data_IF_875449814036
#
_entry.id   IF_875449814036
#
_cell.length_a   1.000
_cell.length_b   1.000
_cell.length_c   1.000
_cell.angle_alpha   90.00
_cell.angle_beta   90.00
_cell.angle_gamma   90.00
#
_symmetry.space_group_name_H-M   'P 1'
#
loop_
_entity.id
_entity.type
_entity.pdbx_description
1 polymer ?
#
# COMPACT_ATOMS: atom_id res chain seq x y z
N UNK A 1 54.27 -18.70 -70.61
CA UNK A 1 53.94 -18.06 -69.45
C UNK A 1 52.66 -16.97 -69.23
N UNK A 2 51.80 -17.60 -69.00
CA UNK A 2 50.26 -17.02 -69.00
C UNK A 2 50.36 -16.28 -67.76
N UNK A 3 49.69 -15.04 -67.73
CA UNK A 3 49.08 -14.74 -66.11
C UNK A 3 47.64 -15.25 -65.94
N UNK A 4 47.49 -16.00 -64.50
CA UNK A 4 46.55 -16.31 -64.07
C UNK A 4 45.51 -14.82 -63.63
N UNK A 5 43.95 -15.36 -63.62
CA UNK A 5 43.10 -14.55 -63.73
C UNK A 5 42.56 -14.48 -61.64
N UNK A 6 43.59 -13.25 -61.38
CA UNK A 6 42.96 -12.95 -59.26
C UNK A 6 41.10 -13.21 -59.52
N UNK A 7 40.60 -13.44 -58.56
CA UNK A 7 39.00 -13.35 -58.57
C UNK A 7 39.05 -12.44 -57.01
N UNK A 8 38.25 -11.85 -57.29
CA UNK A 8 38.57 -10.18 -56.08
C UNK A 8 36.67 -11.25 -55.64
N UNK A 9 36.48 -11.25 -54.21
CA UNK A 9 35.26 -12.01 -53.62
C UNK A 9 35.30 -10.58 -53.00
N UNK A 10 33.78 -10.05 -53.24
CA UNK A 10 33.29 -9.15 -52.23
C UNK A 10 32.23 -9.89 -51.30
N UNK A 11 32.87 -9.74 -50.45
CA UNK A 11 31.89 -10.11 -49.27
C UNK A 11 31.15 -9.00 -48.83
N UNK A 12 29.73 -8.84 -49.08
CA UNK A 12 28.60 -8.25 -48.48
C UNK A 12 27.94 -8.65 -47.22
N UNK A 13 28.60 -7.93 -46.11
CA UNK A 13 27.84 -8.24 -44.57
C UNK A 13 26.53 -7.59 -44.50
N UNK A 14 25.63 -8.17 -44.49
CA UNK A 14 24.08 -8.22 -43.74
C UNK A 14 24.14 -6.93 -42.73
N UNK A 15 23.82 -5.55 -42.71
CA UNK A 15 23.70 -4.57 -41.52
C UNK A 15 22.19 -4.98 -41.01
N UNK A 16 22.73 -5.61 -39.71
CA UNK A 16 21.75 -6.04 -39.32
C UNK A 16 21.26 -4.65 -38.32
N UNK A 17 19.88 -4.41 -38.64
CA UNK A 17 19.48 -3.37 -37.92
C UNK A 17 18.86 -3.37 -36.71
N UNK A 18 19.39 -3.38 -35.54
CA UNK A 18 18.99 -3.88 -34.23
C UNK A 18 17.92 -2.38 -33.87
N UNK A 19 16.66 -2.77 -33.83
CA UNK A 19 15.71 -1.59 -33.25
C UNK A 19 15.75 -1.79 -32.04
N UNK A 20 16.60 -1.50 -31.21
CA UNK A 20 16.40 -0.76 -29.95
C UNK A 20 15.05 -0.33 -29.48
N UNK A 21 14.26 -1.28 -29.27
CA UNK A 21 12.71 -1.29 -28.43
C UNK A 21 13.04 -0.32 -26.99
N UNK A 22 12.97 1.02 -27.46
CA UNK A 22 12.87 1.62 -25.77
C UNK A 22 11.92 1.33 -24.96
N UNK A 23 12.08 0.17 -24.27
CA UNK A 23 11.15 -0.08 -23.04
C UNK A 23 11.01 1.69 -21.84
N UNK A 24 10.04 2.38 -22.76
CA UNK A 24 9.51 3.47 -21.69
C UNK A 24 9.57 2.98 -20.48
N UNK A 25 10.25 3.95 -19.56
CA UNK A 25 10.03 3.68 -17.67
C UNK A 25 8.84 3.74 -17.65
N UNK A 26 7.60 3.18 -17.35
CA UNK A 26 6.62 3.18 -17.11
C UNK A 26 6.58 3.28 -15.31
N UNK A 27 5.99 4.10 -14.84
CA UNK A 27 5.55 3.96 -13.45
C UNK A 27 5.28 2.85 -12.68
N UNK A 28 6.13 1.98 -11.76
CA UNK A 28 4.92 0.68 -10.98
C UNK A 28 4.62 1.52 -9.61
N UNK A 29 3.27 1.06 -9.40
CA UNK A 29 3.23 1.13 -7.91
C UNK A 29 1.45 0.50 -8.19
N UNK A 30 2.20 -1.25 -8.29
CA UNK A 30 1.35 -1.69 -8.56
C UNK A 30 0.16 -2.16 -7.41
N UNK A 31 0.71 -1.83 -6.15
CA UNK A 31 -0.09 -2.57 -4.61
C UNK A 31 -0.36 -1.00 -4.06
N UNK A 32 -0.56 -1.63 -2.49
CA UNK A 32 -0.49 -0.20 -1.40
C UNK A 32 0.66 -0.21 -1.06
N UNK A 33 1.17 1.11 -0.84
CA UNK A 33 2.18 1.51 -0.60
C UNK A 33 3.80 1.08 -1.58
N UNK A 34 3.36 0.56 -2.83
CA UNK A 34 4.04 0.31 -4.34
C UNK A 34 4.67 -1.02 -4.00
N UNK A 35 5.63 -1.77 -5.00
CA UNK A 35 6.50 -2.66 -5.27
C UNK A 35 6.77 -3.55 -3.81
N UNK A 36 7.22 -3.04 -3.01
CA UNK A 36 7.77 -3.74 -2.13
C UNK A 36 6.50 -3.48 -0.49
N UNK A 37 6.11 -2.93 -0.15
CA UNK A 37 4.78 -2.39 0.32
C UNK A 37 5.50 -1.41 1.85
N UNK A 38 6.74 -0.78 1.35
CA UNK A 38 7.58 -0.57 2.34
C UNK A 38 7.24 1.51 2.18
N UNK A 39 6.63 1.75 1.07
CA UNK A 39 6.36 3.32 0.61
C UNK A 39 7.69 4.30 0.00
N UNK A 40 8.36 2.85 -0.30
CA UNK A 40 9.81 3.49 -1.21
C UNK A 40 9.13 3.79 -2.32
N UNK A 41 9.22 5.10 -3.12
CA UNK A 41 9.27 5.59 -4.21
C UNK A 41 10.09 5.28 -5.36
N UNK A 42 10.73 4.11 -6.50
CA UNK A 42 11.37 4.52 -7.62
C UNK A 42 11.98 5.78 -7.51
N UNK A 43 13.40 5.64 -7.60
CA UNK A 43 14.21 6.96 -8.16
C UNK A 43 13.60 7.41 -9.62
N UNK A 44 13.36 6.66 -10.88
CA UNK A 44 12.67 7.34 -11.73
C UNK A 44 11.33 8.30 -11.90
N UNK A 45 10.37 8.04 -10.61
CA UNK A 45 9.59 8.74 -10.46
C UNK A 45 9.78 10.14 -9.64
N UNK A 46 10.63 9.98 -8.54
CA UNK A 46 10.87 11.08 -7.71
C UNK A 46 11.51 12.52 -8.90
N UNK A 47 10.52 14.00 -8.49
CA UNK A 47 11.18 14.87 -9.38
C UNK A 47 12.15 15.24 -9.07
N UNK A 48 13.29 15.53 -9.97
CA UNK A 48 14.68 16.22 -9.82
C UNK A 48 14.96 17.44 -8.83
N UNK A 49 13.63 17.97 -8.79
CA UNK A 49 12.51 19.28 -7.75
C UNK A 49 11.64 19.17 -7.93
N UNK A 50 11.16 19.71 -6.41
CA UNK A 50 9.70 20.35 -6.33
C UNK A 50 9.20 21.47 -6.85
N UNK A 51 8.47 21.40 -7.59
CA UNK A 51 7.83 23.11 -8.10
C UNK A 51 7.53 24.03 -6.73
N UNK A 52 7.29 25.16 -7.29
CA UNK A 52 6.63 26.20 -6.29
C UNK A 52 5.69 25.88 -6.55
N UNK A 53 5.02 26.04 -7.18
CA UNK A 53 3.81 25.41 -7.29
C UNK A 53 3.31 24.50 -8.40
N UNK A 54 2.37 23.12 -7.78
CA UNK A 54 2.22 22.44 -8.65
C UNK A 54 0.99 22.79 -9.90
N UNK A 55 0.98 21.95 -11.05
CA UNK A 55 -0.32 22.35 -11.46
C UNK A 55 -1.50 21.37 -12.05
N UNK A 56 -2.51 21.15 -12.26
CA UNK A 56 -3.24 20.31 -12.79
C UNK A 56 -3.34 19.61 -14.16
N UNK A 57 -2.47 18.12 -14.14
CA UNK A 57 -2.67 18.09 -15.44
C UNK A 57 -3.80 17.23 -16.17
N UNK A 58 -4.41 16.80 -14.93
CA UNK A 58 -6.01 16.15 -15.50
C UNK A 58 -6.54 16.07 -14.19
N UNK A 59 -8.21 15.79 -14.32
CA UNK A 59 -9.34 15.57 -13.30
C UNK A 59 -9.94 14.55 -13.62
N UNK A 60 -10.42 13.08 -13.29
CA UNK A 60 -11.15 12.42 -13.34
C UNK A 60 -12.16 12.31 -12.22
N UNK A 61 -13.71 12.50 -12.17
CA UNK A 61 -14.64 11.77 -11.33
C UNK A 61 -14.06 10.41 -11.01
N UNK A 62 -14.31 9.99 -10.13
CA UNK A 62 -13.99 8.45 -9.49
C UNK A 62 -15.43 8.41 -8.32
N UNK A 63 -16.11 6.95 -8.62
CA UNK A 63 -16.81 6.50 -7.29
C UNK A 63 -16.39 7.17 -5.94
N UNK A 64 -17.18 6.99 -5.17
CA UNK A 64 -17.09 7.43 -3.44
C UNK A 64 -15.78 5.91 -3.11
N UNK A 65 -15.18 6.51 -2.30
CA UNK A 65 -14.15 5.93 -1.23
C UNK A 65 -12.83 6.53 -1.25
N UNK A 66 -11.67 5.34 -0.39
CA UNK A 66 -10.28 6.08 -0.03
C UNK A 66 -9.42 4.75 -0.50
N UNK A 67 -9.69 4.06 -1.24
CA UNK A 67 -8.90 2.90 -1.89
C UNK A 67 -7.66 4.14 -2.79
N UNK A 68 -6.01 3.14 -2.47
CA UNK A 68 -5.51 4.10 -3.24
C UNK A 68 -5.49 3.68 -4.71
N UNK A 69 -5.11 4.47 -5.56
CA UNK A 69 -4.72 4.56 -6.96
C UNK A 69 -3.77 3.46 -7.21
N UNK A 70 -3.54 2.73 -7.88
CA UNK A 70 -2.44 1.76 -8.31
C UNK A 70 -2.19 2.30 -9.81
N UNK A 71 -0.66 1.79 -10.23
CA UNK A 71 -0.44 2.01 -11.67
C UNK A 71 0.34 1.23 -11.90
N UNK A 72 0.67 0.63 -13.13
CA UNK A 72 1.19 -0.58 -13.62
C UNK A 72 0.98 -0.49 -15.50
N UNK A 73 1.64 -0.55 -16.26
CA UNK A 73 1.66 -0.41 -17.37
C UNK A 73 1.16 0.82 -18.69
N UNK A 74 1.35 1.89 -17.77
CA UNK A 74 0.84 3.08 -17.94
C UNK A 74 -0.49 3.41 -18.27
N UNK A 75 -1.07 2.54 -16.96
CA UNK A 75 -2.41 2.44 -16.67
C UNK A 75 -2.86 3.12 -15.25
N UNK A 76 -3.61 3.77 -14.46
CA UNK A 76 -3.65 4.03 -13.52
C UNK A 76 -5.17 3.03 -13.11
N UNK A 77 -5.42 2.20 -12.17
CA UNK A 77 -6.15 1.73 -11.47
C UNK A 77 -7.40 2.05 -10.38
N UNK A 78 -8.31 2.46 -10.29
CA UNK A 78 -9.21 2.49 -9.46
C UNK A 78 -10.29 1.78 -8.87
N UNK A 79 -10.37 1.94 -7.83
CA UNK A 79 -11.64 0.51 -6.90
C UNK A 79 -12.44 1.88 -6.28
N UNK A 80 -13.58 1.95 -6.01
CA UNK A 80 -14.35 3.20 -5.93
C UNK A 80 -15.70 2.05 -5.56
N UNK A 81 -17.00 3.17 -5.23
CA UNK A 81 -18.25 2.80 -5.30
C UNK A 81 -19.32 3.92 -5.76
N UNK A 82 -20.49 3.18 -6.45
CA UNK A 82 -21.68 3.80 -6.91
C UNK A 82 -22.84 3.29 -6.64
N UNK A 83 -23.14 3.15 -5.48
CA UNK A 83 -24.26 2.73 -4.60
C UNK A 83 -25.26 2.31 -5.72
N UNK A 84 -25.73 1.09 -5.55
CA UNK A 84 -25.43 0.00 -4.44
C UNK A 84 -24.13 -1.13 -5.42
N UNK A 85 -23.20 -0.47 -6.29
CA UNK A 85 -22.28 -1.32 -6.83
C UNK A 85 -20.93 -0.88 -6.40
N UNK A 86 -20.18 -1.08 -6.55
CA UNK A 86 -18.55 -1.58 -6.32
C UNK A 86 -17.79 -1.26 -7.93
N UNK A 87 -17.24 -0.45 -7.96
CA UNK A 87 -16.77 -0.40 -9.40
C UNK A 87 -15.09 0.00 -9.53
N UNK A 88 -14.73 -0.89 -10.40
CA UNK A 88 -12.90 -0.75 -10.92
C UNK A 88 -12.72 -0.52 -12.19
N UNK A 89 -12.28 0.50 -12.01
CA UNK A 89 -11.89 1.58 -13.57
C UNK A 89 -10.42 1.44 -13.78
N UNK A 90 -10.00 1.67 -15.08
CA UNK A 90 -8.74 1.90 -15.60
C UNK A 90 -8.63 3.05 -16.29
N UNK A 91 -7.92 4.04 -16.40
CA UNK A 91 -7.48 5.12 -16.82
C UNK A 91 -6.18 5.35 -17.43
N UNK A 92 -5.89 5.60 -18.71
CA UNK A 92 -4.48 6.15 -18.98
C UNK A 92 -3.51 7.39 -17.82
N UNK A 93 -2.58 6.88 -17.83
CA UNK A 93 -1.88 7.51 -16.71
C UNK A 93 -1.79 9.14 -17.56
N UNK A 94 -1.12 9.13 -18.81
CA UNK A 94 -0.69 10.33 -19.13
C UNK A 94 -1.69 11.29 -19.54
N UNK A 95 -2.97 10.77 -19.64
CA UNK A 95 -4.25 11.96 -20.82
C UNK A 95 -5.27 11.62 -19.71
N UNK A 96 -5.00 10.46 -18.47
CA UNK A 96 -6.18 10.36 -17.78
C UNK A 96 -7.51 9.89 -18.67
N UNK A 97 -7.61 9.75 -19.66
CA UNK A 97 -8.64 9.14 -20.56
C UNK A 97 -9.33 7.47 -19.85
N UNK A 98 -10.50 7.31 -20.07
CA UNK A 98 -10.87 6.25 -19.54
C UNK A 98 -10.52 4.73 -19.95
N UNK A 99 -10.15 3.59 -19.90
CA UNK A 99 -10.02 2.32 -20.73
C UNK A 99 -11.21 1.87 -20.85
N UNK A 100 -11.49 1.33 -19.48
CA UNK A 100 -12.41 0.43 -19.23
C UNK A 100 -13.18 0.56 -17.67
N UNK A 101 -14.25 0.06 -17.70
CA UNK A 101 -14.94 -0.17 -16.29
C UNK A 101 -15.49 -0.99 -15.74
N UNK A 102 -15.51 -1.84 -15.10
CA UNK A 102 -16.15 -3.07 -14.16
C UNK A 102 -16.88 -2.79 -12.99
N UNK A 103 -18.17 -3.10 -12.74
CA UNK A 103 -18.99 -3.05 -12.01
C UNK A 103 -19.66 -4.33 -11.26
N UNK A 104 -19.90 -4.33 -10.30
CA UNK A 104 -20.47 -5.65 -9.19
C UNK A 104 -21.54 -5.12 -8.10
N UNK A 105 -22.78 -5.66 -8.08
CA UNK A 105 -23.45 -5.05 -6.80
C UNK A 105 -22.57 -5.63 -5.79
N UNK A 106 -22.52 -4.40 -4.68
CA UNK A 106 -21.99 -4.98 -3.59
C UNK A 106 -22.77 -3.79 -2.04
N UNK A 107 -23.09 -4.85 -1.60
CA UNK A 107 -24.51 -4.55 -0.75
C UNK A 107 -23.89 -3.87 0.25
N UNK A 108 -23.36 -3.05 0.95
CA UNK A 108 -22.63 -2.49 2.49
C UNK A 108 -23.43 -1.76 3.48
N UNK A 109 -24.04 -2.00 4.23
CA UNK A 109 -24.28 -1.26 5.81
C UNK A 109 -23.24 -0.44 6.55
N UNK A 110 -23.22 0.72 6.32
CA UNK A 110 -21.77 1.47 7.12
C UNK A 110 -22.06 1.79 8.08
N UNK A 111 -21.18 1.13 9.60
CA UNK A 111 -21.35 1.18 10.65
C UNK A 111 -21.53 2.42 11.27
N UNK A 112 -22.64 2.49 12.17
CA UNK A 112 -22.99 4.12 12.63
C UNK A 112 -21.77 4.67 13.25
N UNK A 113 -20.39 4.32 13.63
CA UNK A 113 -19.80 5.17 14.15
C UNK A 113 -18.67 5.30 13.28
N UNK A 114 -18.91 5.33 11.83
CA UNK A 114 -18.05 5.47 10.71
C UNK A 114 -19.01 6.76 10.16
N UNK A 115 -19.89 7.46 10.47
CA UNK A 115 -21.09 8.43 9.55
C UNK A 115 -20.12 9.20 8.87
N UNK A 116 -19.43 9.58 8.96
CA UNK A 116 -18.46 10.70 8.88
C UNK A 116 -17.64 10.28 7.39
N UNK A 117 -17.31 9.09 6.70
CA UNK A 117 -16.43 8.72 5.95
C UNK A 117 -17.33 8.52 4.91
N UNK A 118 -16.58 7.57 4.38
CA UNK A 118 -17.01 7.51 2.95
C UNK A 118 -17.46 5.71 3.34
N UNK A 119 -18.14 5.04 2.25
CA UNK A 119 -18.73 4.22 2.69
C UNK A 119 -17.70 3.30 1.74
N UNK A 120 -16.40 3.49 1.49
CA UNK A 120 -15.46 2.84 0.77
C UNK A 120 -15.41 2.26 -0.43
N UNK A 121 -14.46 1.32 -1.18
CA UNK A 121 -14.19 0.88 -0.80
C UNK A 121 -12.67 1.10 -0.05
N UNK A 122 -12.34 0.84 0.81
CA UNK A 122 -10.63 1.26 1.54
C UNK A 122 -9.50 0.35 0.99
N UNK A 123 -9.60 -0.68 0.72
CA UNK A 123 -9.14 -1.75 0.27
C UNK A 123 -8.15 -1.16 -1.45
N UNK A 124 -7.02 -1.31 -1.36
CA UNK A 124 -6.52 -0.55 -2.13
C UNK A 124 -6.14 -2.07 -3.57
N UNK A 125 -6.34 -1.98 -4.44
CA UNK A 125 -6.29 -3.01 -5.58
C UNK A 125 -4.43 -3.50 -5.56
N UNK A 126 -4.42 -4.64 -6.08
CA UNK A 126 -3.25 -5.17 -6.61
C UNK A 126 -3.06 -5.55 -7.98
N UNK A 127 -2.50 -5.16 -8.82
CA UNK A 127 -2.26 -5.26 -10.32
C UNK A 127 -0.96 -6.30 -10.63
N UNK A 128 -1.18 -8.00 -10.94
CA UNK A 128 0.03 -8.74 -10.71
C UNK A 128 -0.57 -9.42 -12.04
N UNK A 129 0.39 -9.93 -12.80
CA UNK A 129 0.50 -11.18 -14.02
C UNK A 129 -0.30 -10.81 -14.95
N UNK A 130 -1.01 -9.71 -15.51
CA UNK A 130 -2.26 -8.90 -16.06
C UNK A 130 -3.56 -9.20 -15.78
N UNK A 131 -3.16 -9.28 -14.32
CA UNK A 131 -4.91 -8.82 -13.44
C UNK A 131 -4.85 -7.88 -12.42
N UNK A 132 -5.94 -7.31 -12.00
CA UNK A 132 -6.49 -6.29 -11.28
C UNK A 132 -7.27 -6.97 -10.19
N UNK A 133 -6.60 -7.12 -9.11
CA UNK A 133 -7.52 -8.07 -7.97
C UNK A 133 -8.03 -7.13 -6.43
N UNK A 134 -9.51 -6.77 -6.52
CA UNK A 134 -9.84 -5.76 -5.63
C UNK A 134 -10.32 -6.62 -4.87
N UNK A 135 -10.61 -6.30 -3.11
CA UNK A 135 -11.27 -6.25 -2.28
C UNK A 135 -11.85 -5.65 -1.90
N UNK A 136 -13.40 -5.87 -1.63
CA UNK A 136 -14.80 -5.06 -1.38
C UNK A 136 -14.78 -5.00 -0.61
N UNK A 137 -15.65 -3.66 0.34
CA UNK A 137 -16.08 -3.89 1.91
C UNK A 137 -17.16 -4.49 2.41
N UNK A 138 -17.53 -5.63 1.43
CA UNK A 138 -18.68 -6.63 1.90
C UNK A 138 -17.48 -8.13 1.70
N UNK A 139 -16.11 -8.14 1.95
CA UNK A 139 -15.75 -9.31 1.76
C UNK A 139 -15.65 -9.85 0.30
N UNK A 140 -15.85 -9.06 -0.96
CA UNK A 140 -15.81 -9.79 -2.27
C UNK A 140 -14.60 -9.23 -2.82
N UNK A 141 -13.69 -10.31 -2.84
CA UNK A 141 -12.71 -10.54 -4.02
C UNK A 141 -12.61 -11.15 -5.28
N UNK A 142 -12.17 -10.43 -6.09
CA UNK A 142 -12.81 -10.30 -7.63
C UNK A 142 -11.40 -10.58 -7.86
N UNK A 143 -10.85 -10.97 -9.23
CA UNK A 143 -9.74 -11.03 -10.03
C UNK A 143 -10.45 -10.31 -11.95
N UNK A 144 -10.04 -9.49 -12.19
CA UNK A 144 -10.15 -8.47 -13.41
C UNK A 144 -8.95 -8.76 -14.21
N UNK A 145 -8.82 -8.74 -15.66
CA UNK A 145 -8.04 -8.93 -16.62
C UNK A 145 -7.67 -7.12 -16.77
N UNK A 146 -6.60 -7.18 -16.57
CA UNK A 146 -5.82 -5.79 -16.48
C UNK A 146 -6.41 -5.01 -17.94
N UNK A 147 -6.18 -5.32 -19.43
CA UNK A 147 -6.31 -4.83 -20.19
C UNK A 147 -7.31 -4.35 -20.54
N UNK A 148 -8.60 -5.43 -20.28
CA UNK A 148 -10.18 -5.20 -20.80
C UNK A 148 -11.54 -4.97 -19.39
N UNK A 149 -10.81 -5.08 -18.58
CA UNK A 149 -11.76 -5.15 -16.61
C UNK A 149 -12.54 -6.23 -17.01
N UNK A 150 -12.10 -7.36 -17.83
CA UNK A 150 -13.19 -8.96 -17.69
C UNK A 150 -13.02 -9.25 -16.63
N UNK A 151 -13.75 -9.96 -15.69
CA UNK A 151 -14.41 -10.70 -14.67
C UNK A 151 -13.32 -11.81 -14.79
N UNK A 152 -12.69 -12.73 -14.33
CA UNK A 152 -11.99 -13.71 -14.26
C UNK A 152 -12.54 -15.09 -13.30
N UNK A 153 -12.34 -14.42 -12.17
CA UNK A 153 -13.16 -15.09 -11.26
C UNK A 153 -13.27 -13.91 -9.98
N UNK A 154 -14.00 -14.79 -8.99
CA UNK A 154 -14.70 -14.00 -7.90
C UNK A 154 -14.99 -15.27 -6.24
N UNK A 155 -14.52 -14.71 -5.71
CA UNK A 155 -14.98 -14.98 -4.32
C UNK A 155 -15.66 -14.01 -3.27
N UNK A 156 -16.76 -14.69 -3.11
CA UNK A 156 -17.45 -13.66 -2.39
C UNK A 156 -18.58 -14.63 -1.02
N UNK A 157 -17.26 -13.71 0.06
CA UNK A 157 -17.83 -13.99 1.30
C UNK A 157 -18.53 -13.57 2.48
N UNK A 158 -19.50 -12.49 1.38
CA UNK A 158 -20.47 -11.44 2.17
C UNK A 158 -21.96 -12.28 3.03
N UNK A 159 -21.73 -13.60 2.30
CA UNK A 159 -23.14 -14.12 2.73
C UNK A 159 -22.70 -15.00 4.47
N UNK A 160 -21.73 -15.32 4.68
CA UNK A 160 -20.79 -16.00 5.76
C UNK A 160 -20.73 -14.91 6.68
N UNK A 161 -19.70 -13.35 6.75
CA UNK A 161 -18.92 -12.62 7.38
C UNK A 161 -20.06 -11.28 7.38
N UNK A 162 -20.55 -10.61 8.35
CA UNK A 162 -21.66 -9.90 8.41
C UNK A 162 -20.46 -8.81 9.38
N UNK A 163 -19.75 -7.86 8.08
CA UNK A 163 -18.91 -6.94 7.64
C UNK A 163 -19.43 -5.38 8.13
N UNK A 164 -20.69 -5.65 8.44
CA UNK A 164 -21.64 -4.46 9.25
C UNK A 164 -20.92 -4.09 10.78
N UNK A 165 -20.58 -4.96 10.98
CA UNK A 165 -19.83 -5.07 12.89
C UNK A 165 -18.39 -4.33 12.47
N UNK A 166 -17.60 -4.11 11.18
CA UNK A 166 -16.05 -3.61 11.20
C UNK A 166 -16.85 -2.28 11.33
N UNK A 167 -15.82 -1.64 11.71
CA UNK A 167 -15.75 0.44 11.57
C UNK A 167 -16.05 0.95 10.15
N UNK A 168 -15.32 -0.16 9.21
CA UNK A 168 -15.07 0.52 7.62
C UNK A 168 -15.90 -0.81 6.91
N UNK A 169 -15.97 -1.82 7.16
CA UNK A 169 -16.04 -2.85 6.11
C UNK A 169 -14.40 -3.50 6.19
N UNK A 170 -14.55 -4.55 5.55
CA UNK A 170 -12.78 -4.98 4.81
C UNK A 170 -12.73 -3.85 4.58
N UNK A 171 -11.41 -3.75 4.85
CA UNK A 171 -10.34 -2.55 4.51
C UNK A 171 -8.81 -3.22 4.28
N UNK A 172 -8.50 -4.09 4.29
CA UNK A 172 -6.73 -4.52 3.72
C UNK A 172 -6.30 -4.66 2.66
N UNK A 173 -5.72 -4.30 2.20
CA UNK A 173 -5.40 -4.46 0.60
C UNK A 173 -4.67 -5.48 0.75
N UNK A 174 -4.98 -6.82 -0.18
CA UNK A 174 -4.47 -8.25 -0.95
C UNK A 174 -3.05 -7.65 -1.06
N UNK A 175 -2.30 -8.70 -0.91
CA UNK A 175 -0.30 -8.87 -1.61
C UNK A 175 0.04 -10.42 -1.87
N UNK A 176 0.21 -10.12 -2.91
CA UNK A 176 0.87 -11.76 -3.82
C UNK A 176 2.55 -11.62 -2.82
N UNK A 177 2.60 -13.01 -2.30
CA UNK A 177 4.11 -13.55 -2.16
C UNK A 177 3.80 -15.00 -2.32
N UNK A 178 5.36 -15.25 -2.91
CA UNK A 178 5.63 -16.60 -2.72
C UNK A 178 4.25 -17.31 -3.70
N UNK A 179 3.87 -16.56 -5.02
CA UNK A 179 2.78 -17.08 -5.68
C UNK A 179 1.58 -17.78 -5.16
N UNK A 180 1.28 -16.65 -3.99
CA UNK A 180 0.05 -16.87 -3.55
C UNK A 180 -0.97 -15.65 -2.90
N UNK A 181 -1.86 -15.03 -3.64
CA UNK A 181 -2.14 -13.95 -3.33
C UNK A 181 -3.11 -14.25 -1.86
N UNK A 182 -2.77 -12.92 -0.81
CA UNK A 182 -3.18 -13.52 0.48
C UNK A 182 -3.82 -12.04 0.91
N UNK A 183 -5.34 -12.67 1.31
CA UNK A 183 -6.40 -11.76 1.83
C UNK A 183 -6.48 -12.00 3.34
N UNK A 184 -7.03 -11.00 4.46
CA UNK A 184 -7.48 -11.05 5.78
C UNK A 184 -8.94 -10.89 5.78
N UNK A 185 -10.31 -12.07 5.77
CA UNK A 185 -10.95 -11.49 5.71
C UNK A 185 -11.70 -12.03 7.20
N UNK A 186 -13.12 -11.14 7.10
CA UNK A 186 -13.14 -11.68 8.92
C UNK A 186 -14.57 -10.78 9.06
N UNK A 187 -14.90 -10.94 10.21
CA UNK A 187 -15.52 -9.50 11.08
C UNK A 187 -15.18 -9.59 12.74
N UNK A 188 -14.91 -8.79 13.64
CA UNK A 188 -14.73 -9.16 15.19
C UNK A 188 -14.55 -9.69 15.60
N UNK A 189 -15.66 -11.00 15.71
CA UNK A 189 -15.32 -12.33 16.29
C UNK A 189 -14.78 -13.28 15.35
N UNK A 190 -14.88 -13.38 14.41
CA UNK A 190 -14.51 -14.80 13.64
C UNK A 190 -13.46 -14.05 12.39
N UNK A 191 -12.78 -14.82 11.95
CA UNK A 191 -11.98 -14.19 10.23
C UNK A 191 -10.81 -15.46 10.11
N UNK A 192 -10.03 -15.22 9.35
CA UNK A 192 -9.43 -15.97 8.70
C UNK A 192 -7.94 -15.13 7.64
N UNK A 193 -6.70 -15.15 7.99
CA UNK A 193 -5.89 -15.00 6.79
C UNK A 193 -5.85 -16.04 5.82
N UNK A 194 -6.24 -16.00 4.72
CA UNK A 194 -6.51 -17.32 3.43
C UNK A 194 -5.46 -16.82 2.45
N UNK A 195 -4.76 -17.94 2.00
CA UNK A 195 -3.89 -17.69 0.52
C UNK A 195 -4.73 -18.48 0.01
N UNK A 196 -4.78 -17.81 -1.66
CA UNK A 196 -5.29 -18.34 -2.59
C UNK A 196 -4.58 -18.75 -3.71
N UNK A 197 -4.81 -19.22 -4.91
CA UNK A 197 -3.74 -19.49 -6.12
C UNK A 197 -4.58 -18.10 -7.01
N UNK A 198 -4.19 -16.98 -7.68
CA UNK A 198 -4.27 -15.67 -7.88
C UNK A 198 -4.56 -16.28 -9.51
N UNK A 199 -4.39 -17.42 -10.09
CA UNK A 199 -5.25 -17.78 -11.58
C UNK A 199 -6.38 -17.92 -11.37
N UNK A 200 -6.64 -18.65 -10.26
CA UNK A 200 -8.39 -19.61 -10.26
C UNK A 200 -8.90 -19.29 -9.19
N UNK A 201 -8.14 -18.49 -8.39
CA UNK A 201 -8.89 -18.01 -7.22
C UNK A 201 -9.20 -19.41 -5.89
N UNK A 202 -8.54 -20.13 -6.44
CA UNK A 202 -8.51 -21.74 -5.05
C UNK A 202 -7.97 -21.43 -3.93
N UNK A 203 -8.32 -21.44 -3.05
CA UNK A 203 -7.50 -21.97 -1.74
C UNK A 203 -6.72 -22.34 -1.52
N UNK A 204 -5.51 -22.43 -0.98
CA UNK A 204 -4.35 -23.50 -1.12
C UNK A 204 -4.38 -23.16 1.21
N UNK A 205 -4.67 -22.10 1.48
CA UNK A 205 -4.37 -22.40 2.74
C UNK A 205 -5.15 -21.40 3.63
N UNK A 206 -5.68 -21.52 4.84
CA UNK A 206 -6.10 -20.57 5.56
C UNK A 206 -6.03 -20.58 7.25
N UNK A 207 -5.53 -19.65 7.58
CA UNK A 207 -5.73 -19.78 9.10
C UNK A 207 -6.81 -19.01 9.69
N UNK A 208 -7.80 -19.65 10.25
CA UNK A 208 -8.91 -19.63 10.96
C UNK A 208 -8.79 -18.81 12.56
N UNK A 209 -9.88 -18.29 12.96
CA UNK A 209 -9.69 -17.72 14.36
C UNK A 209 -8.96 -16.32 14.54
N UNK A 210 -9.00 -15.97 13.18
CA UNK A 210 -7.92 -14.00 13.33
C UNK A 210 -9.12 -13.20 12.83
N UNK A 211 -9.69 -12.53 13.49
CA UNK A 211 -10.60 -11.62 13.00
C UNK A 211 -9.72 -10.28 12.35
N UNK A 212 -9.99 -9.60 11.26
CA UNK A 212 -8.99 -8.81 10.68
C UNK A 212 -8.88 -7.55 11.44
N UNK A 213 -7.61 -6.86 11.36
CA UNK A 213 -7.24 -5.78 12.31
C UNK A 213 -7.29 -4.28 11.65
N UNK A 214 -7.62 -4.47 10.32
CA UNK A 214 -7.36 -3.42 9.42
C UNK A 214 -6.39 -3.33 8.36
N UNK A 215 -5.34 -3.52 8.79
CA UNK A 215 -3.75 -3.43 9.14
C UNK A 215 -3.64 -4.34 7.53
N UNK A 216 -2.82 -3.55 6.71
CA UNK A 216 -2.88 -4.68 5.39
C UNK A 216 -1.27 -5.58 5.83
N UNK A 217 -0.79 -6.69 5.44
CA UNK A 217 -0.15 -7.75 6.03
C UNK A 217 1.44 -6.69 4.81
N UNK A 218 2.03 -7.20 5.50
CA UNK A 218 3.85 -7.37 4.53
C UNK A 218 4.63 -8.61 4.48
N UNK A 219 5.32 -8.96 3.63
CA UNK A 219 5.58 -9.80 3.07
C UNK A 219 7.21 -9.47 3.60
N UNK A 220 8.24 -10.28 4.74
CA UNK A 220 9.55 -9.71 5.01
C UNK A 220 10.34 -10.84 5.31
N UNK A 221 11.55 -10.73 5.28
CA UNK A 221 12.57 -11.72 5.83
C UNK A 221 12.71 -11.72 7.01
N UNK A 222 12.10 -12.62 8.41
CA UNK A 222 12.96 -12.37 9.25
C UNK A 222 13.85 -13.50 10.30
N UNK A 223 14.87 -13.41 10.55
CA UNK A 223 15.71 -14.24 11.06
C UNK A 223 16.47 -15.50 10.32
N UNK A 224 16.00 -14.92 8.66
CA UNK A 224 16.40 -15.80 7.36
C UNK A 224 15.05 -16.76 7.09
N UNK A 225 14.00 -16.33 7.65
CA UNK A 225 12.89 -16.56 7.44
C UNK A 225 11.52 -15.74 6.60
N UNK A 226 11.17 -16.13 5.53
CA UNK A 226 10.14 -15.51 4.59
C UNK A 226 8.74 -15.41 5.61
N UNK A 227 8.28 -14.41 6.08
CA UNK A 227 7.01 -14.55 6.68
C UNK A 227 6.11 -13.40 6.26
N UNK A 228 5.18 -13.61 6.63
CA UNK A 228 3.81 -12.90 6.53
C UNK A 228 3.36 -12.11 7.49
N UNK A 229 3.62 -10.88 8.04
CA UNK A 229 3.28 -10.34 9.20
C UNK A 229 1.99 -9.14 9.11
N UNK A 230 1.31 -9.85 9.88
CA UNK A 230 -0.04 -8.97 9.68
C UNK A 230 -0.60 -8.44 11.74
N UNK A 231 -1.69 -7.74 11.41
CA UNK A 231 -2.37 -7.53 12.78
C UNK A 231 -3.75 -8.12 12.74
N UNK A 232 -4.00 -8.49 13.51
CA UNK A 232 -5.49 -9.12 13.65
C UNK A 232 -6.52 -8.24 14.39
N UNK A 233 -7.76 -8.22 14.48
CA UNK A 233 -8.24 -7.65 15.81
C UNK A 233 -7.71 -7.95 17.01
N UNK A 234 -6.90 -8.85 17.33
CA UNK A 234 -6.49 -8.82 19.02
C UNK A 234 -4.73 -9.20 19.15
N UNK A 235 -3.79 -9.34 18.23
CA UNK A 235 -2.80 -9.90 17.88
C UNK A 235 -1.68 -8.93 17.19
N UNK A 236 -0.40 -9.20 16.59
CA UNK A 236 0.35 -9.22 15.53
C UNK A 236 0.72 -10.89 15.92
N UNK A 237 0.68 -11.15 14.19
CA UNK A 237 1.06 -12.42 14.12
C UNK A 237 2.30 -12.67 13.12
N UNK A 238 3.29 -13.35 12.75
CA UNK A 238 3.78 -13.58 11.57
C UNK A 238 3.59 -15.25 11.59
N UNK A 239 3.21 -15.33 10.08
CA UNK A 239 3.47 -16.72 9.65
C UNK A 239 4.26 -16.82 8.41
N UNK A 240 3.94 -18.61 8.45
CA UNK A 240 5.05 -18.92 7.09
C UNK A 240 4.03 -18.48 6.17
N UNK A 241 4.86 -17.71 4.82
CA UNK A 241 4.17 -17.55 3.83
C UNK A 241 3.51 -18.73 3.01
N UNK A 242 4.42 -19.52 3.00
CA UNK A 242 3.95 -20.74 1.85
C UNK A 242 2.75 -21.80 2.44
N UNK A 243 3.15 -21.96 4.00
CA UNK A 243 2.10 -22.72 4.55
C UNK A 243 0.92 -22.48 5.17
N UNK A 244 1.31 -20.96 5.76
CA UNK A 244 -0.02 -20.70 6.46
C UNK A 244 0.37 -20.56 7.77
N UNK A 245 1.48 -21.72 8.11
CA UNK A 245 1.66 -22.01 9.84
C UNK A 245 2.03 -20.67 10.20
N UNK A 246 1.22 -20.22 11.49
CA UNK A 246 1.43 -19.54 12.84
C UNK A 246 2.71 -19.73 13.25
N UNK A 247 4.02 -18.81 13.02
CA UNK A 247 5.08 -18.51 13.70
C UNK A 247 5.10 -18.46 15.23
N UNK A 248 4.09 -17.03 14.82
CA UNK A 248 4.68 -16.08 16.32
C UNK A 248 3.46 -15.05 16.64
N UNK A 249 2.91 -14.83 18.03
CA UNK A 249 2.13 -14.04 18.05
C UNK A 249 2.44 -13.18 19.29
N UNK A 250 2.33 -11.75 18.84
CA UNK A 250 2.43 -10.97 20.12
C UNK A 250 0.96 -10.20 20.74
N UNK A 251 0.54 -10.75 21.91
CA UNK A 251 -1.07 -10.30 22.15
C UNK A 251 -0.73 -8.15 22.19
N UNK A 252 -1.84 -7.89 21.26
CA UNK A 252 -2.20 -6.34 21.01
C UNK A 252 -3.82 -6.53 20.77
N UNK A 253 -4.18 -6.50 21.49
CA UNK A 253 -6.15 -6.31 21.87
C UNK A 253 -5.78 -4.70 21.70
N UNK A 254 -7.03 -4.78 21.25
CA UNK A 254 -7.76 -3.25 20.98
C UNK A 254 -8.91 -3.36 21.51
N UNK A 255 -9.55 -1.87 21.86
CA UNK A 255 -11.08 -2.03 22.43
C UNK A 255 -11.90 -1.79 21.72
N UNK A 256 -11.86 -1.26 20.24
CA UNK A 256 -12.40 -1.40 19.12
C UNK A 256 -12.28 -2.21 18.32
N UNK A 257 -11.17 -3.18 18.35
CA UNK A 257 -10.21 -3.90 17.22
C UNK A 257 -9.29 -3.55 16.27
N UNK A 258 -9.17 -2.15 16.45
CA UNK A 258 -9.11 -0.94 15.30
C UNK A 258 -7.28 -1.49 15.91
N UNK A 259 -6.25 -2.32 14.91
CA UNK A 259 -5.20 -2.37 14.84
C UNK A 259 -5.06 -2.13 13.24
N UNK A 260 -4.79 -1.09 13.23
CA UNK A 260 -5.06 -0.43 11.68
C UNK A 260 -3.69 -0.20 11.19
N UNK A 261 -2.53 0.18 12.33
CA UNK A 261 -0.97 0.34 11.52
C UNK A 261 -0.23 -0.59 10.68
N UNK A 262 -0.17 -0.62 9.76
CA UNK A 262 0.87 -2.17 9.00
C UNK A 262 2.26 -1.77 9.81
N UNK A 263 2.41 -2.81 10.54
CA UNK A 263 3.93 -3.00 10.99
C UNK A 263 5.04 -2.79 9.88
N UNK A 264 6.22 -2.38 10.70
CA UNK A 264 7.46 -2.37 9.95
C UNK A 264 8.47 -2.87 10.37
N UNK A 265 9.30 -3.20 9.76
CA UNK A 265 11.07 -3.93 9.71
C UNK A 265 12.00 -2.87 9.80
N UNK A 266 12.86 -2.59 10.65
CA UNK A 266 13.55 -1.67 10.61
C UNK A 266 15.19 -2.91 11.25
N UNK A 267 15.92 -3.32 10.18
CA UNK A 267 16.79 -4.13 10.90
C UNK A 267 16.48 -4.89 11.31
N UNK A 268 16.62 -5.65 12.83
CA UNK A 268 16.16 -6.80 13.31
C UNK A 268 14.78 -6.31 14.57
N UNK A 269 14.08 -5.33 14.20
CA UNK A 269 13.21 -4.67 15.04
C UNK A 269 12.09 -4.47 14.54
N UNK A 270 10.93 -5.36 14.59
CA UNK A 270 9.47 -5.16 14.29
C UNK A 270 8.82 -4.19 14.87
N UNK A 271 8.44 -2.93 14.16
CA UNK A 271 7.59 -1.46 14.76
C UNK A 271 6.43 -1.66 14.93
N UNK A 272 5.48 -1.90 15.68
CA UNK A 272 4.20 -2.13 16.02
C UNK A 272 3.55 -0.68 16.61
N UNK A 273 2.22 -0.45 16.20
CA UNK A 273 1.84 0.83 17.00
C UNK A 273 0.36 0.65 17.23
N UNK A 274 -0.21 1.31 18.35
CA UNK A 274 -1.88 1.94 18.35
C UNK A 274 -2.31 2.84 18.66
N UNK A 275 -3.56 3.23 18.24
CA UNK A 275 -3.40 4.44 18.92
C UNK A 275 -3.80 5.11 20.35
N UNK A 276 -4.02 3.98 20.97
CA UNK A 276 -3.66 3.80 22.54
C UNK A 276 -2.97 3.21 23.26
N UNK A 277 -2.21 2.95 22.89
CA UNK A 277 -1.03 2.05 23.26
C UNK A 277 -0.11 2.73 22.91
N UNK A 278 0.45 3.71 21.93
CA UNK A 278 2.20 3.94 21.35
C UNK A 278 2.79 3.14 20.49
N UNK A 279 3.73 3.81 20.67
CA UNK A 279 4.34 2.78 19.91
C UNK A 279 5.36 1.51 20.24
N UNK A 280 5.34 0.19 20.06
CA UNK A 280 6.42 -0.72 20.37
C UNK A 280 7.89 -1.03 19.74
N UNK A 281 8.82 -1.72 19.71
CA UNK A 281 9.92 -2.46 19.44
C UNK A 281 9.85 -3.93 19.52
N UNK A 282 9.86 -4.74 18.76
CA UNK A 282 9.70 -6.06 19.55
C UNK A 282 11.23 -6.60 18.09
N UNK A 283 11.87 -7.38 18.91
CA UNK A 283 12.78 -8.46 18.00
C UNK A 283 12.71 -9.57 18.24
N UNK A 284 12.58 -10.49 17.30
CA UNK A 284 11.79 -11.88 16.98
C UNK A 284 13.26 -13.06 16.95
N UNK A 285 13.63 -13.52 17.76
CA UNK A 285 14.84 -14.20 18.06
C UNK A 285 14.46 -15.68 17.71
N UNK A 286 14.86 -16.70 17.23
CA UNK A 286 14.38 -18.26 16.99
C UNK A 286 15.26 -18.78 17.99
N UNK A 287 15.30 -19.88 18.55
CA UNK A 287 15.91 -20.99 19.11
C UNK A 287 15.21 -22.36 19.14
N UNK A 288 16.27 -23.43 18.46
CA UNK A 288 15.34 -24.27 18.28
C UNK A 288 14.15 -24.54 17.31
N UNK A 289 14.46 -23.75 16.59
CA UNK A 289 13.22 -23.63 15.79
C UNK A 289 12.20 -22.97 16.00
N UNK A 290 11.74 -22.47 17.75
CA UNK A 290 10.86 -21.74 18.17
C UNK A 290 11.45 -20.22 18.18
N UNK A 291 9.67 -19.29 17.55
CA UNK A 291 10.05 -17.93 17.83
C UNK A 291 9.99 -17.49 18.86
N UNK A 292 10.73 -16.34 19.74
CA UNK A 292 10.43 -15.74 20.67
C UNK A 292 10.37 -14.35 20.43
N UNK A 293 9.14 -13.60 20.75
CA UNK A 293 8.94 -12.11 20.30
C UNK A 293 9.18 -11.56 21.73
N UNK A 294 10.43 -10.44 21.84
CA UNK A 294 10.63 -10.17 23.06
C UNK A 294 10.43 -8.31 22.62
N UNK A 295 9.51 -7.46 23.55
CA UNK A 295 9.42 -6.06 23.26
C UNK A 295 11.09 -5.97 23.76
N UNK A 296 11.38 -4.53 23.07
CA UNK A 296 12.62 -4.36 23.46
C UNK A 296 12.59 -2.67 23.99
N UNK A 297 11.40 -1.60 23.20
CA UNK A 297 11.17 -0.35 24.08
C UNK A 297 9.50 -0.74 24.02
N UNK A 298 9.18 0.61 24.45
CA UNK A 298 7.74 1.14 23.97
C UNK A 298 8.12 2.82 24.77
N UNK A 299 7.32 3.23 23.31
CA UNK A 299 7.03 4.59 23.58
C UNK A 299 5.73 5.14 23.02
N UNK A 300 5.23 5.50 24.68
CA UNK A 300 3.82 6.18 24.58
C UNK A 300 3.43 6.90 24.51
N UNK A 301 4.52 8.04 24.05
CA UNK A 301 4.34 9.74 23.66
C UNK A 301 3.88 9.58 21.71
N UNK A 302 4.45 8.13 20.96
CA UNK A 302 4.00 8.64 19.85
C UNK A 302 3.23 7.28 18.94
N UNK A 303 1.69 7.34 19.58
CA UNK A 303 0.71 6.57 19.06
C UNK A 303 0.70 7.12 17.33
N UNK A 304 0.80 5.39 16.40
CA UNK A 304 -0.15 5.55 15.27
C UNK A 304 -1.57 5.58 15.09
N UNK A 305 -2.26 5.87 14.22
CA UNK A 305 -3.33 5.36 14.32
C UNK A 305 -3.75 4.90 12.70
N UNK A 306 -4.51 5.58 11.94
CA UNK A 306 -4.61 5.13 10.51
C UNK A 306 -3.24 5.63 9.78
N UNK A 307 -2.41 5.87 10.02
CA UNK A 307 -0.82 6.55 9.43
C UNK A 307 0.08 5.11 9.49
N UNK A 308 0.50 4.53 8.42
CA UNK A 308 1.18 3.12 8.93
C UNK A 308 2.63 4.18 8.38
N UNK A 309 3.65 3.68 8.82
CA UNK A 309 5.68 4.53 8.83
C UNK A 309 6.05 3.62 8.07
N UNK A 310 7.17 4.65 7.12
CA UNK A 310 8.02 4.82 6.54
C UNK A 310 9.65 4.26 7.48
N UNK A 311 10.37 3.27 6.89
CA UNK A 311 11.60 2.86 7.77
C UNK A 311 13.08 3.11 6.72
N UNK A 312 13.56 3.62 7.23
CA UNK A 312 15.35 4.46 6.15
C UNK A 312 16.38 4.14 7.29
N UNK A 313 17.20 2.88 6.99
CA UNK A 313 17.99 1.95 7.83
C UNK A 313 17.43 1.96 8.98
N UNK A 314 18.15 2.32 10.08
CA UNK A 314 17.08 2.23 11.46
C UNK A 314 16.15 3.04 11.65
N UNK A 315 15.74 4.29 11.21
CA UNK A 315 15.21 5.71 11.51
C UNK A 315 13.53 5.17 10.89
N UNK A 316 12.68 5.58 11.64
CA UNK A 316 11.13 4.82 11.77
C UNK A 316 10.30 6.61 11.47
N UNK A 317 10.04 6.78 10.10
CA UNK A 317 9.13 8.21 10.18
C UNK A 317 7.61 7.69 9.89
N UNK A 318 6.99 8.61 10.91
CA UNK A 318 6.10 8.21 11.13
C UNK A 318 4.96 9.53 11.70
N UNK A 319 3.66 9.73 11.66
CA UNK A 319 2.33 10.29 11.74
C UNK A 319 1.60 9.98 13.52
N UNK A 320 2.24 10.80 14.56
CA UNK A 320 1.18 10.22 15.64
C UNK A 320 -0.05 10.98 15.90
N UNK A 321 -0.81 9.71 16.18
CA UNK A 321 -2.44 10.90 16.71
C UNK A 321 -2.40 11.63 17.57
N UNK A 322 -1.39 12.08 18.47
CA UNK A 322 -1.28 13.11 19.69
C UNK A 322 -1.15 14.21 18.87
N UNK A 323 -2.01 15.34 19.97
CA UNK A 323 -1.97 16.67 19.59
C UNK A 323 -2.25 16.79 18.26
N UNK A 324 -3.11 16.50 18.00
CA UNK A 324 -3.67 16.60 16.63
C UNK A 324 -2.78 16.27 15.33
N UNK A 325 -2.33 15.57 15.36
CA UNK A 325 -1.55 15.13 14.41
C UNK A 325 0.16 15.58 14.58
N UNK A 326 1.43 14.69 14.74
CA UNK A 326 2.81 14.95 14.71
C UNK A 326 3.81 14.40 13.47
N UNK A 327 4.45 14.82 12.55
CA UNK A 327 5.05 14.14 11.91
C UNK A 327 6.27 13.71 13.03
N UNK A 328 7.10 12.68 13.17
CA UNK A 328 8.38 12.20 13.89
C UNK A 328 8.78 11.08 13.06
N UNK A 329 10.31 11.44 13.25
CA UNK A 329 11.46 10.85 13.44
C UNK A 329 12.11 9.64 14.74
N UNK A 330 12.12 8.85 15.09
CA UNK A 330 12.29 7.77 15.78
C UNK A 330 13.44 6.58 15.34
N UNK A 331 14.45 6.63 16.29
CA UNK A 331 15.59 5.43 16.32
C UNK A 331 14.61 4.02 16.86
N UNK A 332 14.77 3.21 15.60
CA UNK A 332 14.26 1.76 15.79
C UNK A 332 14.91 0.93 16.83
N UNK A 333 16.17 1.05 17.28
CA UNK A 333 16.72 0.35 17.87
C UNK A 333 16.64 0.62 19.70
N UNK A 334 16.25 2.21 19.78
CA UNK A 334 15.79 2.31 21.28
C UNK A 334 13.86 2.81 21.17
N UNK A 335 13.79 3.02 20.37
CA UNK A 335 12.63 3.98 20.30
C UNK A 335 12.02 5.88 20.53
N UNK A 336 13.63 5.94 20.84
CA UNK A 336 13.61 7.66 21.31
C UNK A 336 13.02 8.52 19.80
N UNK A 337 12.69 9.22 20.37
CA UNK A 337 12.22 10.32 19.36
C UNK A 337 13.71 11.09 18.88
N UNK A 338 13.89 11.28 17.67
CA UNK A 338 15.12 12.12 17.11
C UNK A 338 14.51 13.14 16.64
N UNK A 339 13.18 13.71 16.28
CA UNK A 339 12.59 14.76 16.61
C UNK A 339 11.23 14.51 16.48
N UNK A 340 10.21 15.53 16.45
CA UNK A 340 8.75 15.96 16.21
C UNK A 340 8.21 17.06 16.33
N UNK A 341 7.10 17.48 14.99
CA UNK A 341 6.66 18.38 15.19
C UNK A 341 5.62 19.17 16.09
N UNK A 342 5.53 20.08 16.16
CA UNK A 342 4.35 21.07 17.62
C UNK A 342 3.29 20.06 17.92
N UNK A 343 2.72 19.97 16.42
CA UNK A 343 1.24 18.92 16.65
C UNK A 343 0.32 19.56 15.42
N UNK A 344 -0.67 19.72 15.21
CA UNK A 344 -1.66 20.40 14.41
C UNK A 344 -1.18 20.26 12.92
N UNK A 345 -0.78 18.76 12.47
CA UNK A 345 -0.57 18.55 11.13
C UNK A 345 -1.14 17.68 10.69
N UNK A 346 -3.00 17.90 10.86
CA UNK A 346 -3.82 16.88 10.40
C UNK A 346 -4.25 15.88 11.06
N UNK A 347 -5.30 15.28 10.84
CA UNK A 347 -5.90 13.95 11.32
C UNK A 347 -4.75 12.81 11.19
N UNK A 348 -4.82 12.25 10.00
CA UNK A 348 -3.48 11.14 9.65
C UNK A 348 -2.57 11.60 8.78
N UNK A 349 -1.65 11.11 7.85
CA UNK A 349 -0.78 10.98 7.02
C UNK A 349 -0.62 9.89 6.46
N UNK A 350 -0.80 9.76 4.84
CA UNK A 350 0.14 8.71 4.12
C UNK A 350 1.51 8.99 3.94
N UNK A 351 2.71 8.53 3.96
CA UNK A 351 3.54 8.96 4.08
C UNK A 351 4.61 7.94 3.11
N UNK A 352 5.44 8.53 2.47
CA UNK A 352 6.44 7.68 1.38
C UNK A 352 7.45 8.46 1.35
N UNK A 353 8.52 7.23 0.91
CA UNK A 353 10.18 7.86 0.73
C UNK A 353 10.22 8.15 -0.75
N UNK A 354 10.63 9.59 -0.76
CA UNK A 354 11.01 10.09 -2.48
C UNK A 354 12.21 10.44 -2.72
N UNK A 355 13.10 9.54 -2.97
CA UNK A 355 14.67 10.03 -3.14
C UNK A 355 15.18 10.51 -1.32
N UNK A 356 15.88 11.77 -1.43
CA UNK A 356 16.60 12.72 -0.48
C UNK A 356 14.81 13.05 0.87
N UNK A 357 13.79 12.68 -0.06
CA UNK A 357 12.88 13.49 0.57
C UNK A 357 11.62 12.40 1.24
N UNK A 358 10.97 12.57 2.89
CA UNK A 358 9.83 12.06 2.54
C UNK A 358 8.53 12.99 2.69
N UNK A 359 7.43 12.26 1.59
CA UNK A 359 6.54 12.98 1.60
C UNK A 359 5.09 12.43 2.66
N UNK A 360 4.11 12.98 2.77
CA UNK A 360 3.13 13.34 3.79
C UNK A 360 1.99 13.89 3.21
N UNK A 361 1.11 13.29 2.64
CA UNK A 361 -0.14 13.65 2.25
C UNK A 361 -1.17 13.74 3.24
N UNK A 362 -1.64 14.41 3.74
CA UNK A 362 -2.20 14.62 5.31
C UNK A 362 -4.21 14.98 4.96
N UNK A 363 -5.04 13.78 5.75
CA UNK A 363 -6.17 13.30 5.12
C UNK A 363 -7.21 14.85 4.77
N UNK A 364 -6.54 16.61 5.18
CA UNK A 364 -6.71 17.48 4.99
C UNK A 364 -6.65 17.99 4.27
N UNK A 365 -5.67 17.19 2.78
CA UNK A 365 -5.60 17.08 1.78
C UNK A 365 -4.40 17.94 1.19
N UNK A 366 -3.55 18.13 2.06
CA UNK A 366 -1.88 19.12 1.94
C UNK A 366 -1.13 17.91 1.93
N UNK A 367 -0.25 18.36 0.71
CA UNK A 367 1.30 17.19 0.43
C UNK A 367 2.44 18.04 1.19
N UNK A 368 2.85 17.33 2.15
CA UNK A 368 4.16 18.10 2.79
C UNK A 368 5.63 17.39 2.25
N UNK A 369 6.61 17.79 1.73
CA UNK A 369 7.76 17.25 1.33
C UNK A 369 8.46 18.09 2.76
N UNK A 370 9.23 16.63 3.00
CA UNK A 370 10.03 17.06 4.11
C UNK A 370 11.66 16.71 3.71
N UNK A 371 12.75 17.45 4.42
CA UNK A 371 13.90 16.21 4.23
C UNK A 371 13.74 15.50 5.14
N UNK A 372 14.31 14.12 4.76
CA UNK A 372 14.52 12.51 4.93
C UNK A 372 15.98 12.78 5.71
N UNK A 373 15.51 13.03 7.30
CA UNK A 373 16.67 13.34 8.03
C UNK A 373 16.88 13.00 9.14
N UNK A 374 17.51 11.97 9.70
CA UNK A 374 16.82 11.98 11.70
C UNK A 374 17.54 13.55 12.14
N UNK A 375 18.15 14.04 11.90
CA UNK A 375 19.05 15.46 12.57
C UNK A 375 17.93 16.03 13.46
N UNK A 376 16.60 16.57 12.13
CA UNK A 376 15.96 17.91 12.65
C UNK A 376 14.58 17.51 12.10
N UNK A 377 13.72 18.05 12.05
CA UNK A 377 12.42 17.83 10.98
C UNK A 377 12.97 19.38 9.75
N UNK A 378 13.18 19.71 8.64
CA UNK A 378 12.49 20.51 7.94
C UNK A 378 11.76 20.16 6.61
N UNK A 379 10.45 21.27 6.88
CA UNK A 379 10.04 21.32 5.59
C UNK A 379 10.50 21.93 4.88
N UNK A 380 10.15 21.49 3.09
CA UNK A 380 10.91 22.26 2.45
C UNK A 380 9.90 22.81 1.14
N UNK A 381 8.48 21.76 0.92
CA UNK A 381 7.00 22.15 0.45
C UNK A 381 6.19 22.14 0.95
N UNK A 382 5.00 22.64 0.82
CA UNK A 382 3.84 22.29 1.10
C UNK A 382 2.86 22.82 0.38
N UNK A 383 1.74 21.96 -0.32
CA UNK A 383 0.77 22.48 -1.38
C UNK A 383 -0.27 22.23 -0.88
N UNK A 384 -1.24 22.46 -1.17
CA UNK A 384 -2.71 22.07 -0.83
C UNK A 384 -2.99 21.47 -2.39
N UNK A 385 -3.67 20.01 -2.34
CA UNK A 385 -3.61 19.55 -3.20
C UNK A 385 -4.99 18.66 -3.75
N UNK A 386 -5.98 18.93 -2.32
CA UNK A 386 -7.35 18.44 -2.68
C UNK A 386 -8.18 19.66 -1.75
N UNK A 387 -9.40 18.99 -2.00
CA UNK A 387 -10.61 20.18 -1.29
C UNK A 387 -10.72 19.16 -0.06
N UNK A 388 -10.96 17.65 -0.51
CA UNK A 388 -11.77 17.05 0.25
C UNK A 388 -10.79 16.14 0.90
N UNK A 389 -11.37 15.13 1.70
CA UNK A 389 -10.67 14.30 2.62
C UNK A 389 -9.57 13.09 2.01
N UNK A 390 -8.38 13.41 2.27
CA UNK A 390 -7.29 12.51 1.59
C UNK A 390 -7.21 11.34 2.00
N UNK A 391 -7.56 9.82 2.33
CA UNK A 391 -7.23 8.72 3.04
C UNK A 391 -6.27 8.06 1.99
N UNK A 392 -6.35 7.89 1.14
CA UNK A 392 -5.45 7.20 -0.09
C UNK A 392 -3.89 7.51 -0.07
N UNK A 393 -3.19 6.53 -0.48
CA UNK A 393 -1.87 7.07 -0.58
C UNK A 393 -1.41 7.52 -2.11
N UNK A 394 -0.81 8.75 -2.16
CA UNK A 394 -0.61 9.16 -3.02
C UNK A 394 0.59 8.15 -4.32
N UNK A 395 0.53 8.94 -5.45
CA UNK A 395 1.26 7.80 -6.22
C UNK A 395 1.68 8.75 -7.45
N UNK A 396 3.91 8.63 -6.88
CA UNK A 396 4.56 9.50 -7.81
C UNK A 396 4.62 8.76 -9.05
N UNK A 397 4.37 9.58 -10.17
CA UNK A 397 4.81 9.01 -11.87
C UNK A 397 5.76 10.07 -12.37
N UNK A 398 6.25 9.42 -13.71
CA UNK A 398 7.45 10.43 -13.96
C UNK A 398 7.09 12.06 -14.46
N UNK A 399 7.17 13.00 -13.70
CA UNK A 399 6.67 14.32 -14.05
C UNK A 399 5.22 14.62 -12.76
N UNK A 400 4.90 14.02 -12.02
CA UNK A 400 3.78 13.93 -11.42
C UNK A 400 3.60 13.15 -10.56
N UNK A 401 2.12 13.53 -9.84
CA UNK A 401 1.64 12.74 -8.93
C UNK A 401 0.59 12.25 -8.62
N UNK A 402 -0.25 11.47 -8.76
CA UNK A 402 -1.61 11.20 -8.42
C UNK A 402 -2.55 11.35 -7.16
N UNK A 403 -3.25 12.09 -6.53
CA UNK A 403 -4.21 12.59 -5.29
C UNK A 403 -5.62 11.93 -5.79
N UNK A 404 -6.42 11.13 -4.81
CA UNK A 404 -7.40 10.70 -5.12
C UNK A 404 -8.04 11.30 -3.24
N UNK A 405 -8.89 11.53 -3.51
CA UNK A 405 -9.30 12.56 -2.48
C UNK A 405 -10.77 11.14 -2.79
N UNK A 406 -11.45 11.88 -1.82
CA UNK A 406 -13.04 10.48 -1.95
C UNK A 406 -13.76 10.60 -2.93
N UNK A 407 -13.47 11.53 -3.88
CA UNK A 407 -14.73 10.99 -5.51
C UNK A 407 -13.68 11.66 -6.83
N UNK A 408 -12.61 12.08 -6.25
CA UNK A 408 -11.85 12.69 -7.42
C UNK A 408 -10.21 12.11 -7.49
N UNK A 409 -9.88 11.84 -8.77
CA UNK A 409 -8.47 11.01 -9.22
C UNK A 409 -7.92 12.19 -10.00
N UNK A 410 -6.71 13.16 -9.26
CA UNK A 410 -5.84 14.09 -10.12
C UNK A 410 -4.83 14.02 -10.36
N UNK A 411 -4.31 13.75 -11.42
CA UNK A 411 -3.20 14.14 -11.85
C UNK A 411 -2.36 15.78 -11.40
N UNK A 412 -1.43 15.68 -10.62
CA UNK A 412 -0.38 16.85 -10.44
C UNK A 412 1.12 16.77 -11.27
N UNK A 413 1.07 17.82 -12.28
CA UNK A 413 2.15 17.78 -12.72
C UNK A 413 3.48 18.31 -11.47
N UNK A 414 4.59 18.00 -11.70
CA UNK A 414 5.70 18.11 -10.63
C UNK A 414 6.74 18.78 -11.67
N UNK A 415 6.61 19.29 -12.45
CA UNK A 415 7.42 20.64 -13.32
C UNK A 415 7.47 21.82 -13.04
#
# INVERSE_FOLDING_TARGET
MSPEPRFLVRSTFPAVLVLAATVGVHAQWPQWRGPNRDGVVAAAAVPPMWPEKPSVRWKQPVGEGYSSPVVDGGRVFVHSRTDPAEVVSAFDVSSGKPIWEAKYASVFVKNKYAASMAKGPFSTPLVASGRVFTLGTSAVLSAFDAATGTLKWRKDWSKEIDTSQLFTGTAMSPIIDSGLLIVHVGDDDAGAVRALDPVTGAERWSLPGHGPGYASPIATVIGGVRQLVTMTDKAVIGLDVKSGKLLWTVPFPDEFNENIVTPAVAGDVLVVSGTRKGTFGYRLARTGGEWSPREVWHNTDLPMYMSSPVVDGRFVYGFGSKRKGQLFCLDAQTGTAKWTTEGRGGTNAALQMAGPNLIALTTEGELLVVRRTPDKYEELKRYKVADAQTWAQPVLVPGGILIRDAKVLTLWALK
#
